data_IF_358776758499
#
_entry.id   IF_358776758499
#
_cell.length_a   1.000
_cell.length_b   1.000
_cell.length_c   1.000
_cell.angle_alpha   90.00
_cell.angle_beta   90.00
_cell.angle_gamma   90.00
#
_symmetry.space_group_name_H-M   'P 1'
#
loop_
_entity.id
_entity.type
_entity.pdbx_description
1 polymer ?
#
# COMPACT_ATOMS: atom_id res chain seq x y z
N UNK A 1 22.75 -26.07 -13.94
CA UNK A 1 21.87 -27.48 -13.84
C UNK A 1 20.59 -27.68 -14.48
N UNK A 2 19.74 -26.52 -14.63
CA UNK A 2 18.71 -26.71 -15.51
C UNK A 2 17.14 -27.13 -14.86
N UNK A 3 17.27 -27.57 -13.51
CA UNK A 3 16.88 -28.09 -12.66
C UNK A 3 15.35 -27.30 -12.44
N UNK A 4 14.30 -27.42 -12.10
CA UNK A 4 12.84 -27.02 -11.67
C UNK A 4 13.02 -27.12 -10.14
N UNK A 5 13.05 -26.42 -9.17
CA UNK A 5 12.55 -27.01 -8.00
C UNK A 5 11.25 -26.11 -7.21
N UNK A 6 10.68 -26.76 -6.42
CA UNK A 6 9.08 -26.40 -6.09
C UNK A 6 9.63 -26.22 -4.51
N UNK A 7 9.52 -24.95 -4.21
CA UNK A 7 9.40 -24.68 -3.01
C UNK A 7 8.12 -24.70 -1.69
N UNK A 8 7.81 -24.80 -1.02
CA UNK A 8 6.45 -24.77 0.01
C UNK A 8 7.00 -23.90 1.22
N UNK A 9 6.42 -22.78 1.42
CA UNK A 9 6.51 -21.89 2.45
C UNK A 9 5.79 -20.69 2.61
N UNK A 10 5.58 -20.20 3.96
CA UNK A 10 4.58 -18.93 4.39
C UNK A 10 5.99 -18.03 4.41
N UNK A 11 7.60 -18.17 4.08
CA UNK A 11 8.17 -16.95 4.31
C UNK A 11 8.43 -16.47 3.18
N UNK A 12 7.98 -15.17 2.98
CA UNK A 12 8.21 -14.02 2.04
C UNK A 12 9.41 -13.80 1.76
N UNK A 13 10.19 -13.21 2.37
CA UNK A 13 11.61 -12.89 2.46
C UNK A 13 12.54 -14.24 1.40
N UNK A 14 12.41 -15.51 2.07
CA UNK A 14 13.00 -16.51 0.95
C UNK A 14 12.15 -16.46 -0.52
N UNK A 15 10.88 -16.33 -0.93
CA UNK A 15 10.53 -16.40 -1.62
C UNK A 15 10.91 -15.48 -2.89
N UNK A 16 10.85 -14.18 -2.47
CA UNK A 16 11.40 -12.88 -3.01
C UNK A 16 12.79 -12.94 -3.18
N UNK A 17 13.83 -14.07 -2.48
CA UNK A 17 15.11 -14.00 -2.53
C UNK A 17 15.49 -14.95 -3.69
N UNK A 18 14.77 -16.10 -4.25
CA UNK A 18 15.34 -17.29 -5.11
C UNK A 18 14.06 -17.55 -5.81
N UNK A 19 12.71 -17.32 -5.87
CA UNK A 19 12.06 -17.50 -6.51
C UNK A 19 11.77 -16.81 -7.83
N UNK A 20 11.48 -17.17 -8.87
CA UNK A 20 11.00 -16.81 -10.22
C UNK A 20 9.59 -16.68 -10.66
N UNK A 21 8.97 -17.32 -9.89
CA UNK A 21 7.20 -17.33 -9.84
C UNK A 21 6.52 -18.15 -8.45
N UNK A 22 5.15 -17.40 -8.33
CA UNK A 22 4.82 -17.84 -7.18
C UNK A 22 3.29 -18.41 -7.25
N UNK A 23 3.03 -19.28 -6.77
CA UNK A 23 1.65 -19.70 -6.34
C UNK A 23 1.06 -19.59 -5.33
N UNK A 24 -0.14 -19.16 -4.75
CA UNK A 24 -0.75 -18.70 -3.43
C UNK A 24 -1.83 -19.63 -3.50
N UNK A 25 -1.88 -20.33 -2.53
CA UNK A 25 -2.76 -21.32 -2.48
C UNK A 25 -3.77 -21.33 -0.87
N UNK A 26 -4.78 -21.20 -1.11
CA UNK A 26 -5.77 -20.95 -0.04
C UNK A 26 -7.27 -21.97 0.22
N UNK A 27 -7.12 -22.64 1.16
CA UNK A 27 -8.23 -23.76 1.11
C UNK A 27 -8.16 -24.88 0.17
N UNK A 28 -6.79 -25.06 -0.17
CA UNK A 28 -6.73 -26.30 -0.97
C UNK A 28 -6.95 -25.58 -2.28
N UNK A 29 -7.30 -24.57 -2.74
CA UNK A 29 -7.51 -24.24 -3.49
C UNK A 29 -6.27 -23.27 -4.27
N UNK A 30 -5.56 -22.58 -5.69
CA UNK A 30 -5.49 -22.12 -6.15
C UNK A 30 -5.80 -20.68 -6.04
N UNK A 31 -5.34 -19.69 -5.72
CA UNK A 31 -5.61 -18.40 -5.54
C UNK A 31 -5.61 -17.03 -6.39
N UNK A 32 -4.12 -17.61 -6.59
CA UNK A 32 -3.51 -16.75 -7.47
C UNK A 32 -2.11 -17.13 -7.63
N UNK A 33 -1.65 -16.85 -9.20
CA UNK A 33 -0.23 -17.80 -9.77
C UNK A 33 0.61 -16.57 -10.50
N UNK A 34 1.65 -16.16 -10.80
CA UNK A 34 2.31 -15.21 -11.69
C UNK A 34 3.88 -14.94 -11.19
N UNK A 35 4.43 -14.44 -12.02
CA UNK A 35 6.03 -14.25 -11.07
C UNK A 35 5.96 -13.60 -9.75
N UNK A 36 6.96 -13.53 -9.38
CA UNK A 36 7.44 -13.12 -8.15
C UNK A 36 6.82 -11.44 -7.80
N UNK A 37 7.73 -11.06 -8.49
CA UNK A 37 7.01 -9.08 -9.02
C UNK A 37 5.73 -9.04 -8.93
N UNK A 38 5.01 -9.65 -9.45
CA UNK A 38 4.05 -9.41 -10.62
C UNK A 38 2.90 -9.54 -9.48
N UNK A 39 2.72 -10.22 -8.73
CA UNK A 39 1.95 -11.20 -7.93
C UNK A 39 1.99 -10.26 -6.14
N UNK A 40 3.82 -9.94 -5.97
CA UNK A 40 4.19 -9.18 -4.73
C UNK A 40 3.65 -7.76 -5.26
N UNK A 41 3.43 -7.22 -6.15
CA UNK A 41 3.23 -5.51 -6.39
C UNK A 41 1.74 -5.71 -6.75
N UNK A 42 1.24 -6.34 -7.25
CA UNK A 42 -0.47 -6.39 -8.02
C UNK A 42 -0.91 -7.62 -7.77
N UNK A 43 -0.77 -8.06 -6.19
CA UNK A 43 -2.20 -9.24 -5.68
C UNK A 43 -3.33 -8.93 -5.82
N UNK A 44 -4.25 -9.27 -6.34
CA UNK A 44 -5.55 -9.64 -6.92
C UNK A 44 -6.39 -10.45 -5.83
N UNK A 45 -5.81 -11.13 -5.32
CA UNK A 45 -6.44 -12.40 -4.37
C UNK A 45 -6.71 -12.03 -3.25
N UNK A 46 -7.87 -11.90 -2.27
CA UNK A 46 -8.03 -12.08 -0.82
C UNK A 46 -6.90 -12.64 0.23
N UNK A 47 -6.67 -13.63 -0.23
CA UNK A 47 -5.49 -14.69 -0.08
C UNK A 47 -3.90 -13.78 -0.36
N UNK A 48 -4.12 -13.18 -0.98
CA UNK A 48 -2.47 -12.24 -1.43
C UNK A 48 -2.57 -11.60 -0.73
N UNK A 49 -3.91 -10.72 -0.28
CA UNK A 49 -3.61 -9.40 0.29
C UNK A 49 -3.48 -10.18 1.67
N UNK A 50 -4.21 -10.74 2.10
CA UNK A 50 -3.90 -11.43 3.67
C UNK A 50 -2.56 -11.78 4.15
N UNK A 51 -1.70 -12.71 3.10
CA UNK A 51 -0.21 -13.26 2.81
C UNK A 51 0.91 -11.91 3.01
N UNK A 52 0.50 -10.94 1.77
CA UNK A 52 1.19 -9.76 2.37
C UNK A 52 1.14 -8.60 3.03
N UNK A 53 -0.28 -9.08 4.07
CA UNK A 53 -0.65 -8.15 5.11
C UNK A 53 -1.23 -6.82 4.53
N UNK A 54 -1.08 -6.75 3.19
CA UNK A 54 -2.22 -5.72 2.67
C UNK A 54 -3.87 -5.77 2.92
N UNK A 55 -3.84 -4.83 4.38
CA UNK A 55 -5.24 -4.82 4.40
C UNK A 55 -6.49 -5.06 3.23
N UNK A 56 -7.14 -5.58 3.75
CA UNK A 56 -8.25 -5.89 2.59
C UNK A 56 -8.91 -4.83 2.58
N UNK A 57 -9.26 -3.99 1.47
CA UNK A 57 -9.98 -3.11 1.07
C UNK A 57 -11.39 -2.31 2.04
N UNK A 58 -11.73 -4.02 3.05
CA UNK A 58 -12.28 -3.82 4.20
C UNK A 58 -11.70 -2.93 5.30
N UNK A 59 -11.25 -1.74 5.12
CA UNK A 59 -12.05 -0.54 6.51
C UNK A 59 -11.35 -0.89 7.71
N UNK A 60 -10.11 -0.67 7.90
CA UNK A 60 -10.15 0.19 8.73
C UNK A 60 -11.22 1.04 8.74
N UNK A 61 -12.07 1.80 8.79
CA UNK A 61 -12.94 2.58 8.85
C UNK A 61 -12.36 3.58 10.01
N UNK A 62 -11.71 4.75 9.99
CA UNK A 62 -11.07 5.37 10.24
C UNK A 62 -12.03 6.18 11.60
N UNK A 63 -11.73 6.08 12.57
CA UNK A 63 -12.45 6.28 13.81
C UNK A 63 -13.28 7.88 13.56
N UNK A 64 -12.91 8.56 12.52
CA UNK A 64 -13.29 10.00 12.22
C UNK A 64 -12.55 9.90 10.37
N UNK A 65 -13.12 11.11 9.98
CA UNK A 65 -13.06 11.33 8.49
C UNK A 65 -11.81 11.60 8.36
N UNK A 66 -10.89 10.67 7.13
CA UNK A 66 -9.59 11.12 6.98
C UNK A 66 -9.55 11.20 5.65
N UNK A 67 -8.46 11.18 4.85
CA UNK A 67 -7.75 11.22 3.60
C UNK A 67 -6.71 9.50 3.46
N UNK A 68 -6.96 9.12 2.42
CA UNK A 68 -6.33 7.66 2.45
C UNK A 68 -5.28 8.50 1.25
N UNK A 69 -4.01 8.01 1.41
CA UNK A 69 -3.24 8.47 0.43
C UNK A 69 -2.21 6.54 0.00
N UNK A 70 -2.56 6.64 -1.39
CA UNK A 70 -1.92 4.99 -1.64
C UNK A 70 -0.57 5.32 -2.58
N UNK A 71 0.67 4.96 -1.90
CA UNK A 71 1.79 4.41 -2.56
C UNK A 71 1.92 3.50 -3.44
N UNK A 72 2.47 3.96 -5.01
CA UNK A 72 2.53 3.06 -5.82
C UNK A 72 3.35 2.68 -6.52
N UNK A 73 4.95 2.76 -5.39
CA UNK A 73 6.01 2.49 -6.09
C UNK A 73 7.16 4.35 -6.15
N UNK A 74 6.37 5.08 -6.68
CA UNK A 74 7.17 6.08 -7.73
C UNK A 74 7.47 7.17 -6.55
N UNK A 75 6.31 7.44 -5.49
CA UNK A 75 6.48 8.19 -4.27
C UNK A 75 7.38 8.11 -3.58
N UNK A 76 8.35 6.86 -3.50
CA UNK A 76 8.59 6.32 -2.25
C UNK A 76 10.21 7.00 -1.69
N UNK A 77 10.76 8.11 -2.60
CA UNK A 77 11.79 8.44 -2.26
C UNK A 77 11.50 9.86 -1.55
N UNK A 78 10.55 10.48 -1.67
CA UNK A 78 9.98 12.13 -1.78
C UNK A 78 9.60 11.78 0.04
N UNK A 79 10.09 12.78 0.81
CA UNK A 79 9.66 13.36 2.11
C UNK A 79 8.31 13.46 2.39
N UNK A 80 6.85 12.85 1.60
CA UNK A 80 5.50 13.55 1.47
C UNK A 80 5.00 14.12 2.24
N UNK A 81 5.18 13.52 3.61
CA UNK A 81 4.17 13.95 4.91
C UNK A 81 4.78 15.35 5.55
N UNK A 82 6.39 15.25 5.25
CA UNK A 82 6.73 16.74 5.78
C UNK A 82 7.14 17.48 4.81
N UNK A 83 7.35 17.60 3.55
CA UNK A 83 7.17 18.57 2.38
C UNK A 83 5.09 19.17 2.91
N UNK A 84 4.29 18.04 3.02
CA UNK A 84 2.84 18.40 3.09
C UNK A 84 2.86 19.30 3.75
N UNK A 85 3.33 19.11 5.03
CA UNK A 85 3.25 20.13 6.27
C UNK A 85 3.90 21.58 5.92
N UNK A 86 4.58 21.23 5.70
CA UNK A 86 5.56 22.50 5.36
C UNK A 86 4.99 23.68 4.28
N UNK A 87 4.60 22.89 3.51
CA UNK A 87 4.26 23.89 1.53
C UNK A 87 2.52 24.36 2.16
N UNK A 88 2.08 23.24 2.83
CA UNK A 88 0.45 23.60 2.90
C UNK A 88 0.05 24.15 4.25
N UNK A 89 0.94 24.61 5.18
CA UNK A 89 1.22 25.07 6.36
C UNK A 89 0.26 24.45 7.48
N UNK A 90 0.12 23.35 7.39
CA UNK A 90 -1.04 22.29 8.23
C UNK A 90 -0.29 21.50 9.25
N UNK A 91 -1.16 20.94 10.55
CA UNK A 91 -0.73 20.31 11.06
C UNK A 91 -1.06 18.48 10.60
N UNK A 92 -0.47 17.66 10.10
CA UNK A 92 -1.22 15.87 9.88
C UNK A 92 -0.94 15.22 10.51
N UNK A 93 -2.11 14.82 11.33
CA UNK A 93 -2.16 13.62 12.15
C UNK A 93 -2.43 12.34 11.44
N UNK A 94 -1.26 11.26 11.75
CA UNK A 94 -1.22 10.17 11.07
C UNK A 94 -2.27 8.97 11.63
N UNK A 95 -3.07 8.28 11.33
CA UNK A 95 -4.26 7.66 11.78
C UNK A 95 -3.53 6.05 11.77
N UNK A 96 -3.39 5.63 10.75
CA UNK A 96 -2.59 4.79 10.25
C UNK A 96 -1.52 4.43 9.38
N UNK A 97 -0.47 3.46 8.94
CA UNK A 97 -0.04 3.53 7.81
C UNK A 97 0.98 2.68 7.72
N UNK A 98 0.90 1.61 6.44
CA UNK A 98 1.18 0.27 5.99
C UNK A 98 1.78 0.88 4.79
N UNK A 99 3.20 1.09 4.75
CA UNK A 99 4.03 1.37 3.98
C UNK A 99 4.78 0.12 3.74
N UNK A 100 5.28 -0.42 2.66
CA UNK A 100 6.40 -1.26 2.74
C UNK A 100 7.35 -1.55 1.21
N UNK A 101 8.77 -1.71 1.37
CA UNK A 101 9.77 -1.17 0.62
C UNK A 101 9.33 -2.54 -0.14
N UNK A 102 9.75 -2.21 -1.35
CA UNK A 102 9.86 -3.46 -2.28
C UNK A 102 10.60 -2.60 -3.77
N UNK A 103 11.92 -3.63 -4.00
CA UNK A 103 13.10 -3.09 -4.71
C UNK A 103 13.43 -1.48 -5.15
N UNK A 104 13.38 -0.79 -3.52
CA UNK A 104 13.50 0.41 -3.02
C UNK A 104 12.39 1.71 -3.46
N UNK A 105 11.82 0.71 -3.59
CA UNK A 105 10.14 1.47 -3.75
C UNK A 105 9.12 1.35 -3.18
N UNK A 106 8.62 2.42 -2.22
CA UNK A 106 7.51 2.33 -1.73
C UNK A 106 6.41 1.61 -1.52
N UNK A 107 5.22 0.88 -1.42
CA UNK A 107 3.92 0.61 -1.77
C UNK A 107 3.15 0.29 -0.55
N UNK A 108 1.96 0.82 -0.38
CA UNK A 108 0.76 0.83 0.63
C UNK A 108 -0.04 1.81 0.69
N UNK A 109 -0.54 2.30 1.80
CA UNK A 109 -1.50 3.12 2.08
C UNK A 109 -1.11 4.11 3.69
N UNK A 110 -1.52 4.88 3.46
CA UNK A 110 -1.60 6.18 4.89
C UNK A 110 -3.08 6.67 5.01
N UNK A 111 -3.06 6.29 5.89
CA UNK A 111 -4.52 7.54 6.56
C UNK A 111 -4.42 8.83 7.45
N UNK A 112 -4.73 10.04 7.10
CA UNK A 112 -4.14 11.04 7.68
C UNK A 112 -5.63 11.81 7.80
N UNK A 113 -5.75 12.17 9.32
CA UNK A 113 -7.20 12.88 9.67
C UNK A 113 -7.45 13.96 8.57
N UNK A 114 -8.51 13.92 8.16
CA UNK A 114 -9.15 15.00 7.30
C UNK A 114 -9.09 16.18 7.84
N UNK A 115 -8.43 17.56 7.41
CA UNK A 115 -8.97 18.62 7.82
C UNK A 115 -10.23 19.47 8.44
N UNK A 116 -10.28 19.89 9.23
CA UNK A 116 -11.71 20.53 9.44
C UNK A 116 -12.37 21.73 8.36
N UNK A 117 -11.40 22.07 7.91
CA UNK A 117 -11.53 23.48 7.08
C UNK A 117 -11.72 22.53 5.49
N UNK A 118 -12.77 22.73 4.69
CA UNK A 118 -12.52 22.46 3.53
C UNK A 118 -11.67 22.99 2.24
N UNK A 119 -11.14 24.10 2.42
CA UNK A 119 -10.39 24.91 1.51
C UNK A 119 -8.83 23.86 1.61
N UNK A 120 -8.58 23.59 3.10
CA UNK A 120 -7.62 22.85 3.38
C UNK A 120 -7.58 21.52 3.08
N UNK A 121 -8.70 20.63 2.99
CA UNK A 121 -8.93 19.18 2.38
C UNK A 121 -8.77 19.31 1.06
N UNK A 122 -9.06 20.07 0.36
CA UNK A 122 -8.88 20.46 -1.00
C UNK A 122 -7.78 20.69 -1.32
N UNK A 123 -6.64 22.00 -0.37
CA UNK A 123 -5.22 22.25 -0.67
C UNK A 123 -4.52 21.01 -0.62
N UNK A 124 -4.64 20.06 0.53
CA UNK A 124 -4.06 19.10 0.73
C UNK A 124 -4.04 17.92 -0.26
N UNK A 125 -5.73 17.33 -0.82
CA UNK A 125 -5.46 16.43 -1.57
C UNK A 125 -4.91 17.20 -3.17
N UNK A 126 -4.86 18.24 -3.50
CA UNK A 126 -3.87 19.04 -4.78
C UNK A 126 -2.79 18.85 -5.01
N UNK A 127 -2.44 19.10 -3.77
CA UNK A 127 -1.16 19.14 -3.04
C UNK A 127 -0.26 17.53 -3.87
N UNK A 128 -1.05 16.89 -2.75
CA UNK A 128 -0.81 15.26 -2.92
C UNK A 128 -0.84 14.68 -4.36
N UNK A 129 -2.20 14.77 -4.98
CA UNK A 129 -2.04 14.32 -6.57
C UNK A 129 -1.11 15.22 -7.66
N UNK A 130 -0.45 16.35 -7.45
CA UNK A 130 0.46 16.92 -8.09
C UNK A 130 1.94 16.12 -7.77
N UNK A 131 1.70 15.72 -6.44
CA UNK A 131 3.05 14.71 -6.18
C UNK A 131 2.75 13.28 -7.00
N UNK A 132 2.39 13.31 -7.65
CA UNK A 132 2.16 11.56 -8.16
C UNK A 132 1.42 10.60 -7.65
N UNK A 133 0.92 10.79 -6.34
CA UNK A 133 -0.04 9.83 -5.43
C UNK A 133 -1.57 9.90 -5.65
N UNK A 134 -2.14 8.48 -5.33
CA UNK A 134 -3.57 8.47 -5.27
C UNK A 134 -3.85 8.83 -4.35
N UNK A 135 -5.00 9.72 -3.84
CA UNK A 135 -5.79 9.68 -2.52
C UNK A 135 -7.07 10.55 -2.42
N UNK A 136 -8.09 9.80 -1.58
CA UNK A 136 -9.36 9.68 -1.44
C UNK A 136 -9.71 9.96 -0.10
N UNK A 137 -10.68 10.93 -0.03
CA UNK A 137 -11.45 11.28 1.28
C UNK A 137 -12.38 9.83 1.62
N UNK A 138 -12.05 9.15 2.79
CA UNK A 138 -12.78 8.44 3.04
C UNK A 138 -13.82 8.93 5.00
N UNK A 139 -14.80 8.62 4.37
CA UNK A 139 -16.04 8.80 5.19
C UNK A 139 -16.22 7.63 6.26
N UNK A 140 -16.44 7.98 7.45
CA UNK A 140 -17.10 7.36 8.25
C UNK A 140 -18.60 7.08 7.89
N UNK A 141 -19.30 5.47 7.64
CA UNK A 141 -20.60 5.86 7.26
C UNK A 141 -21.51 6.37 8.57
#
# INVERSE_FOLDING_TARGET
>A
LGITVVLITHEMAVIRQICNKVAILDGGKLAEQGTVDDVFMHTKSAAGRRLFGILPEQEEIPPQPAIRIVFDGEAAEKPIISKLVKDCGLEVNILSADIRQLNQKAYGQMLIARPQDPEDVKRVMEYLALEGLTVEEVHVP
#
